data_IF_353389642230
#
_entry.id   IF_353389642230
#
_cell.length_a   1.000
_cell.length_b   1.000
_cell.length_c   1.000
_cell.angle_alpha   90.00
_cell.angle_beta   90.00
_cell.angle_gamma   90.00
#
_symmetry.space_group_name_H-M   'P 1'
#
loop_
_entity.id
_entity.type
_entity.pdbx_description
1 polymer ?
#
# COMPACT_ATOMS: atom_id res chain seq x y z
N UNK A 1 -11.49 23.65 69.04
CA UNK A 1 -10.80 24.33 67.80
C UNK A 1 -9.76 23.86 67.23
N UNK A 2 -9.89 22.94 66.28
CA UNK A 2 -8.91 22.62 65.72
C UNK A 2 -8.48 23.23 63.95
N UNK A 3 -7.64 24.06 63.97
CA UNK A 3 -7.37 25.03 62.61
C UNK A 3 -6.11 24.76 61.91
N UNK A 4 -6.57 24.07 61.04
CA UNK A 4 -5.58 22.99 60.09
C UNK A 4 -4.80 24.10 59.38
N UNK A 5 -3.49 24.61 59.37
CA UNK A 5 -2.49 24.95 58.63
C UNK A 5 -2.63 24.85 57.33
N UNK A 6 -2.75 25.66 56.55
CA UNK A 6 -2.38 25.45 54.89
C UNK A 6 -1.28 25.47 54.59
N UNK A 7 -0.32 25.28 54.51
CA UNK A 7 1.12 25.15 54.04
C UNK A 7 0.84 25.98 52.40
N UNK A 8 0.91 26.89 52.20
CA UNK A 8 1.13 27.67 50.99
C UNK A 8 2.92 27.69 50.56
N UNK A 9 2.65 26.51 49.46
CA UNK A 9 4.27 25.95 48.87
C UNK A 9 4.61 27.80 48.32
N UNK A 10 5.74 28.41 48.11
CA UNK A 10 6.57 29.15 47.55
C UNK A 10 6.73 28.99 46.04
N UNK A 11 6.65 30.22 45.15
CA UNK A 11 6.24 29.92 43.53
C UNK A 11 7.79 29.42 43.21
N UNK A 12 8.94 29.25 44.24
CA UNK A 12 10.27 28.76 44.23
C UNK A 12 10.21 27.40 44.21
N UNK A 13 9.26 26.72 45.06
CA UNK A 13 9.56 25.37 45.11
C UNK A 13 8.60 24.85 44.17
N UNK A 14 7.54 25.23 43.65
CA UNK A 14 6.69 24.66 42.83
C UNK A 14 7.50 24.85 41.19
N UNK A 15 8.76 26.03 40.85
CA UNK A 15 9.31 25.60 40.04
C UNK A 15 10.49 24.47 40.11
N UNK A 16 10.96 23.88 41.21
CA UNK A 16 12.15 23.19 40.89
C UNK A 16 11.38 21.94 41.19
N UNK A 17 10.03 21.90 41.45
CA UNK A 17 8.88 20.60 41.06
C UNK A 17 8.87 19.92 39.76
N UNK A 18 8.44 21.19 39.43
CA UNK A 18 8.37 21.18 37.46
C UNK A 18 9.50 20.97 36.85
N UNK A 19 10.80 21.61 37.16
CA UNK A 19 12.27 20.87 36.64
C UNK A 19 12.64 19.71 36.81
N UNK A 20 12.11 19.17 38.34
CA UNK A 20 12.68 17.68 38.69
C UNK A 20 11.58 16.68 37.85
N UNK A 21 10.30 17.05 37.40
CA UNK A 21 9.25 16.05 36.80
C UNK A 21 9.62 16.02 35.26
N UNK A 22 9.99 16.73 35.16
CA UNK A 22 10.45 17.57 33.67
C UNK A 22 11.89 16.17 33.32
N UNK A 23 13.20 16.71 34.04
CA UNK A 23 13.96 15.84 34.35
C UNK A 23 13.91 14.35 34.46
N UNK A 24 12.85 13.97 35.42
CA UNK A 24 12.31 12.51 35.79
C UNK A 24 11.50 12.04 34.11
N UNK A 25 10.61 12.79 33.66
CA UNK A 25 10.43 12.25 32.39
C UNK A 25 11.17 12.29 31.15
N UNK A 26 12.20 13.51 30.89
CA UNK A 26 12.92 12.81 30.01
C UNK A 26 13.86 11.74 30.52
N UNK A 27 14.41 11.40 31.24
CA UNK A 27 15.07 10.26 32.07
C UNK A 27 14.43 8.46 31.85
N UNK A 28 12.98 9.22 31.75
CA UNK A 28 11.82 7.59 31.86
C UNK A 28 11.96 7.75 30.14
N UNK A 29 11.98 8.81 28.95
CA UNK A 29 11.94 8.64 27.85
C UNK A 29 13.20 8.18 27.33
N UNK A 30 14.35 8.75 27.88
CA UNK A 30 15.84 7.99 27.04
C UNK A 30 15.68 6.23 27.84
N UNK A 31 15.33 6.32 28.95
CA UNK A 31 15.14 5.23 29.43
C UNK A 31 14.48 4.08 28.44
N UNK A 32 13.21 4.83 28.11
CA UNK A 32 12.29 3.43 27.50
C UNK A 32 12.44 3.40 25.90
N UNK A 33 13.23 4.63 25.40
CA UNK A 33 13.97 4.38 24.01
C UNK A 33 15.28 3.65 24.00
N UNK A 34 15.78 3.18 25.38
CA UNK A 34 16.85 2.59 25.28
C UNK A 34 16.45 0.89 25.44
N UNK A 35 15.45 0.97 25.80
CA UNK A 35 14.83 -0.68 26.50
C UNK A 35 13.86 -0.95 25.13
N UNK A 36 13.66 -0.30 24.46
CA UNK A 36 12.98 -0.41 22.85
C UNK A 36 14.08 -0.94 21.96
N UNK A 37 15.48 -0.42 22.30
CA UNK A 37 16.64 -0.27 21.13
C UNK A 37 17.22 -2.01 21.14
N UNK A 38 17.21 -2.24 22.62
CA UNK A 38 17.90 -3.63 22.94
C UNK A 38 16.52 -4.72 22.98
N UNK A 39 15.85 -4.53 22.85
CA UNK A 39 14.55 -5.78 22.29
C UNK A 39 14.64 -5.99 20.93
N UNK A 40 14.99 -4.86 20.27
CA UNK A 40 14.63 -4.75 18.66
C UNK A 40 16.06 -5.63 18.39
N UNK A 41 17.18 -5.36 19.19
CA UNK A 41 18.31 -6.36 18.94
C UNK A 41 18.38 -7.68 19.23
N UNK A 42 17.80 -7.97 20.06
CA UNK A 42 17.79 -9.53 20.24
C UNK A 42 16.83 -10.24 19.53
N UNK A 43 15.48 -9.47 18.87
CA UNK A 43 14.20 -9.62 18.16
C UNK A 43 15.23 -10.01 17.02
N UNK A 44 16.23 -8.92 16.34
CA UNK A 44 16.96 -9.24 15.09
C UNK A 44 17.73 -10.46 14.60
N UNK A 45 18.35 -10.18 16.04
CA UNK A 45 19.15 -11.79 16.69
C UNK A 45 18.47 -13.32 16.10
N UNK A 46 17.23 -12.90 16.21
CA UNK A 46 16.33 -14.54 16.69
C UNK A 46 16.81 -15.21 15.13
N UNK A 47 17.32 -15.96 14.58
CA UNK A 47 17.15 -16.83 13.93
C UNK A 47 16.04 -17.55 13.48
N UNK A 48 15.09 -18.10 14.25
CA UNK A 48 14.32 -18.79 13.86
C UNK A 48 13.22 -17.50 13.11
N UNK A 49 13.48 -16.44 13.93
CA UNK A 49 12.14 -15.58 12.91
C UNK A 49 12.61 -15.02 12.19
N UNK A 50 13.71 -14.59 11.71
CA UNK A 50 14.33 -14.65 10.42
C UNK A 50 14.17 -15.62 9.06
N UNK A 51 14.00 -16.68 10.11
CA UNK A 51 14.05 -17.71 9.01
C UNK A 51 12.02 -18.46 8.88
N UNK A 52 10.92 -17.51 9.13
CA UNK A 52 9.87 -17.61 9.21
C UNK A 52 9.52 -16.15 8.08
N UNK A 53 10.45 -15.21 7.95
CA UNK A 53 10.15 -14.12 6.47
C UNK A 53 10.48 -14.76 5.41
N UNK A 54 11.85 -15.52 5.51
CA UNK A 54 12.45 -15.94 4.07
C UNK A 54 11.29 -17.17 3.51
N UNK A 55 10.44 -17.91 4.19
CA UNK A 55 9.74 -18.74 3.84
C UNK A 55 7.87 -18.16 3.74
N UNK A 56 7.59 -17.55 3.67
CA UNK A 56 6.59 -16.63 4.16
C UNK A 56 5.45 -16.84 3.24
N UNK A 57 4.26 -17.42 3.35
CA UNK A 57 3.55 -17.96 2.59
C UNK A 57 2.35 -17.30 2.55
N UNK A 58 1.65 -15.97 1.79
CA UNK A 58 0.36 -15.50 2.19
C UNK A 58 -0.29 -15.18 0.42
N UNK A 59 -1.46 -15.52 0.54
CA UNK A 59 -2.32 -15.20 -1.15
C UNK A 59 -3.30 -14.36 -0.62
N UNK A 60 -3.53 -13.54 -1.36
CA UNK A 60 -4.75 -12.62 -1.57
C UNK A 60 -5.67 -12.98 -3.19
N UNK A 61 -6.57 -12.89 -2.78
CA UNK A 61 -7.61 -13.48 -3.87
C UNK A 61 -9.18 -13.07 -3.84
N UNK A 62 -9.79 -12.15 -4.68
CA UNK A 62 -8.67 -11.88 -6.05
C UNK A 62 -7.40 -10.13 -5.46
N UNK A 63 -6.41 -10.40 -6.20
CA UNK A 63 -5.54 -9.37 -6.42
C UNK A 63 -5.46 -8.09 -6.97
N UNK A 64 -6.55 -8.46 -8.28
CA UNK A 64 -7.02 -7.49 -9.23
C UNK A 64 -8.02 -7.71 -9.26
N UNK A 65 -9.15 -6.10 -9.68
CA UNK A 65 -10.46 -5.63 -9.45
C UNK A 65 -10.30 -4.72 -10.96
N UNK A 66 -11.10 -4.84 -11.49
CA UNK A 66 -11.81 -4.10 -12.75
C UNK A 66 -12.17 -2.95 -12.24
N UNK A 67 -12.33 -2.15 -12.84
CA UNK A 67 -13.52 -0.56 -12.17
C UNK A 67 -13.34 0.19 -13.35
N UNK A 68 -15.06 -0.72 -13.82
CA UNK A 68 -15.69 -0.50 -15.15
C UNK A 68 -16.89 1.15 -15.18
N UNK A 69 -17.03 1.24 -13.74
CA UNK A 69 -18.17 2.17 -13.25
C UNK A 69 -17.88 3.32 -12.49
N UNK A 70 -18.52 4.55 -12.27
CA UNK A 70 -18.90 5.34 -11.46
C UNK A 70 -19.46 5.21 -9.59
N UNK A 71 -20.06 3.98 -10.34
CA UNK A 71 -20.93 3.18 -9.01
C UNK A 71 -20.02 2.63 -7.87
N UNK A 72 -20.78 2.68 -6.67
CA UNK A 72 -20.03 2.13 -5.51
C UNK A 72 -20.14 0.86 -6.26
N UNK A 73 -18.79 0.06 -5.18
CA UNK A 73 -18.79 -1.11 -5.29
C UNK A 73 -18.24 -1.80 -4.05
N UNK A 74 -18.35 -2.75 -3.37
CA UNK A 74 -17.55 -3.91 -2.53
C UNK A 74 -17.17 -5.00 -2.65
N UNK A 75 -16.12 -5.41 -2.99
CA UNK A 75 -15.31 -6.28 -3.32
C UNK A 75 -14.54 -6.66 -1.83
N UNK A 76 -15.10 -8.54 -2.07
CA UNK A 76 -14.28 -9.09 -0.93
C UNK A 76 -12.91 -9.56 -0.75
N UNK A 77 -11.58 -9.72 -0.71
CA UNK A 77 -10.95 -10.11 -0.70
C UNK A 77 -9.90 -10.84 0.51
N UNK A 78 -10.11 -12.41 -0.10
CA UNK A 78 -9.34 -13.47 0.80
C UNK A 78 -7.94 -13.40 0.93
N UNK A 79 -7.75 -12.76 2.17
CA UNK A 79 -6.21 -13.14 2.72
C UNK A 79 -6.02 -14.41 3.57
N UNK A 80 -5.39 -15.10 2.76
CA UNK A 80 -5.02 -16.56 3.14
C UNK A 80 -3.55 -16.51 3.74
N UNK A 81 -3.47 -16.86 5.48
CA UNK A 81 -2.18 -17.77 5.98
C UNK A 81 -2.28 -18.77 5.73
N UNK A 82 -0.72 -19.03 4.72
CA UNK A 82 -0.65 -20.98 4.24
C UNK A 82 0.75 -21.02 5.34
N UNK A 83 1.11 -20.28 6.37
CA UNK A 83 1.86 -20.62 7.11
C UNK A 83 1.47 -21.27 8.45
N UNK A 84 2.49 -21.97 9.07
CA UNK A 84 2.18 -22.52 10.63
C UNK A 84 1.94 -21.82 11.71
N UNK A 85 2.47 -20.21 11.77
CA UNK A 85 2.72 -19.39 12.77
C UNK A 85 1.86 -18.30 12.18
N UNK A 86 1.14 -17.56 13.34
CA UNK A 86 0.07 -16.36 12.97
C UNK A 86 0.90 -15.25 12.42
N UNK A 87 0.13 -14.59 11.24
CA UNK A 87 0.72 -13.31 10.74
C UNK A 87 -0.02 -12.00 10.95
N UNK A 88 0.95 -11.31 11.26
CA UNK A 88 -0.06 -9.90 11.49
C UNK A 88 0.19 -9.06 9.87
N UNK A 89 -1.04 -8.59 9.72
CA UNK A 89 -1.40 -7.44 8.63
C UNK A 89 -1.62 -6.05 9.04
N UNK A 90 -1.19 -5.14 7.88
CA UNK A 90 -1.71 -3.51 7.82
C UNK A 90 -1.33 -2.98 6.44
N UNK A 91 -2.94 -2.59 5.88
CA UNK A 91 -3.22 -2.38 4.88
C UNK A 91 -2.88 -0.97 4.78
N UNK A 92 -2.16 -0.34 3.44
CA UNK A 92 -1.76 0.80 3.79
C UNK A 92 -2.99 1.94 2.44
N UNK A 93 -4.03 2.23 2.85
CA UNK A 93 -4.77 2.95 1.88
C UNK A 93 -4.22 4.72 0.97
N UNK A 94 -4.42 3.91 -0.03
CA UNK A 94 -3.34 5.43 -1.11
C UNK A 94 -4.89 6.80 -0.86
N UNK A 95 -5.95 5.97 -0.89
CA UNK A 95 -7.05 7.24 -1.17
C UNK A 95 -8.62 6.91 -0.03
N UNK A 96 -8.55 7.27 1.17
CA UNK A 96 -9.20 7.79 2.02
C UNK A 96 -10.48 7.83 1.51
N UNK A 97 -11.05 8.95 0.55
CA UNK A 97 -11.72 9.89 -0.60
C UNK A 97 -12.43 8.99 -0.79
N UNK A 98 -11.96 7.87 -1.57
CA UNK A 98 -12.39 7.12 -2.64
C UNK A 98 -12.71 6.12 -2.27
N UNK A 99 -12.27 5.47 -0.72
CA UNK A 99 -12.28 3.83 -0.55
C UNK A 99 -12.65 3.98 1.08
N UNK A 100 -13.31 2.69 1.40
CA UNK A 100 -13.47 2.24 2.50
C UNK A 100 -13.36 0.86 2.86
N UNK A 101 -12.48 0.52 4.56
CA UNK A 101 -11.99 -0.56 4.34
C UNK A 101 -12.86 -0.91 5.96
N UNK A 102 -13.18 -2.37 6.00
CA UNK A 102 -13.70 -2.46 7.29
C UNK A 102 -13.05 -2.99 8.72
N UNK A 103 -11.60 -3.54 7.82
CA UNK A 103 -10.45 -3.18 8.83
C UNK A 103 -9.54 -2.75 8.00
N UNK A 104 -8.02 -2.08 8.65
CA UNK A 104 -6.74 -1.71 8.30
C UNK A 104 -5.97 -2.53 8.77
N UNK A 105 -6.44 -3.02 9.64
CA UNK A 105 -4.91 -4.02 10.27
C UNK A 105 -5.52 -5.39 11.58
N UNK A 106 -5.00 -6.72 11.39
CA UNK A 106 -5.27 -7.70 12.17
C UNK A 106 -4.56 -8.68 12.14
N UNK A 107 -4.70 -9.61 12.83
CA UNK A 107 -4.27 -11.20 12.90
C UNK A 107 -4.56 -11.87 12.31
N UNK A 108 -4.04 -12.89 11.57
CA UNK A 108 -4.24 -14.03 10.64
C UNK A 108 -3.91 -15.23 11.35
N UNK A 109 -4.89 -16.20 12.29
CA UNK A 109 -3.99 -17.20 12.78
C UNK A 109 -3.38 -18.45 11.75
N UNK A 110 -2.46 -19.17 12.21
CA UNK A 110 -1.70 -20.12 11.15
C UNK A 110 -2.91 -21.11 10.84
N UNK A 111 -2.75 -21.55 9.97
CA UNK A 111 -3.57 -21.79 8.76
C UNK A 111 -4.93 -21.05 8.38
N UNK A 112 -5.17 -19.47 8.66
CA UNK A 112 -6.61 -18.91 8.98
C UNK A 112 -6.58 -17.80 7.51
N UNK A 113 -8.10 -17.99 8.13
CA UNK A 113 -8.14 -16.95 6.57
C UNK A 113 -8.73 -15.64 7.24
N UNK A 114 -8.88 -14.57 6.31
CA UNK A 114 -9.34 -13.23 7.10
C UNK A 114 -9.71 -12.40 5.08
N UNK A 115 -11.07 -12.60 5.40
CA UNK A 115 -12.09 -11.63 4.27
C UNK A 115 -11.84 -9.92 4.67
N UNK A 116 -10.95 -9.29 3.80
CA UNK A 116 -10.69 -7.64 3.62
C UNK A 116 -11.97 -7.26 2.44
N UNK A 117 -12.91 -6.72 3.46
CA UNK A 117 -13.94 -5.65 2.51
C UNK A 117 -13.23 -4.20 2.02
N UNK A 118 -13.52 -4.31 0.69
CA UNK A 118 -12.49 -2.89 0.21
C UNK A 118 -14.11 -2.35 -0.77
N UNK A 119 -14.66 -1.31 0.06
CA UNK A 119 -15.56 -0.42 -0.59
C UNK A 119 -15.06 0.80 -1.25
N UNK A 120 -14.97 0.88 -2.11
CA UNK A 120 -15.22 1.66 -3.26
C UNK A 120 -16.38 2.79 -3.33
N UNK A 121 -16.16 3.79 -3.22
CA UNK A 121 -17.45 4.72 -3.19
C UNK A 121 -17.68 5.47 -4.17
N UNK A 122 -19.05 5.91 -4.48
CA UNK A 122 -19.42 6.76 -6.21
C UNK A 122 -18.15 7.99 -6.42
N UNK A 123 -17.54 7.92 -7.57
CA UNK A 123 -16.84 8.36 -7.84
C UNK A 123 -16.13 7.95 -9.45
N UNK A 124 -15.43 8.93 -9.86
CA UNK A 124 -14.55 8.35 -11.19
C UNK A 124 -13.58 7.47 -11.26
N UNK A 125 -13.97 6.64 -12.05
CA UNK A 125 -13.12 5.08 -12.35
C UNK A 125 -11.84 5.85 -12.43
N UNK A 126 -11.01 5.26 -11.61
CA UNK A 126 -9.35 5.36 -11.64
C UNK A 126 -8.75 4.25 -10.82
N UNK A 127 -7.30 3.56 -11.77
CA UNK A 127 -6.88 2.83 -11.24
C UNK A 127 -6.22 2.96 -10.17
N UNK A 128 -6.15 2.05 -8.94
CA UNK A 128 -5.51 2.27 -7.49
C UNK A 128 -4.81 0.78 -7.28
N UNK A 129 -3.71 1.18 -6.28
CA UNK A 129 -3.07 0.50 -5.84
C UNK A 129 -3.04 0.28 -3.91
N UNK A 130 -3.35 -1.11 -3.67
CA UNK A 130 -3.70 -1.39 -2.00
C UNK A 130 -2.18 -2.10 -1.77
N UNK A 131 -1.56 -1.33 -0.36
CA UNK A 131 -0.34 -2.51 -0.29
C UNK A 131 -0.64 -2.95 1.57
N UNK A 132 -0.37 -4.73 1.08
CA UNK A 132 -1.01 -5.39 2.68
C UNK A 132 0.42 -5.60 3.29
N UNK A 133 0.79 -4.87 3.65
CA UNK A 133 2.21 -5.12 4.49
C UNK A 133 1.69 -6.02 5.59
N UNK A 134 2.96 -7.58 5.84
CA UNK A 134 2.75 -8.46 6.60
C UNK A 134 3.63 -8.63 7.06
N UNK A 135 3.77 -9.43 8.61
CA UNK A 135 4.74 -9.53 8.99
C UNK A 135 4.71 -11.11 9.67
N UNK A 136 5.33 -12.26 10.24
CA UNK A 136 5.49 -13.40 11.27
C UNK A 136 4.47 -12.34 12.66
N UNK A 137 3.45 -12.91 13.02
CA UNK A 137 3.32 -12.45 14.28
C UNK A 137 3.74 -13.64 15.43
N UNK A 138 4.53 -12.75 16.53
CA UNK A 138 4.68 -13.49 17.66
C UNK A 138 4.20 -13.11 19.04
N UNK A 139 3.71 -13.28 20.04
CA UNK A 139 3.35 -12.69 21.46
C UNK A 139 4.06 -12.53 22.20
N UNK A 140 4.98 -13.36 22.02
CA UNK A 140 6.52 -13.55 23.17
C UNK A 140 7.45 -12.60 22.95
N UNK A 141 7.11 -11.73 21.96
CA UNK A 141 8.26 -10.14 21.72
C UNK A 141 7.69 -9.50 22.21
N UNK A 142 6.19 -9.05 22.57
CA UNK A 142 5.64 -8.41 23.31
C UNK A 142 5.79 -8.45 24.42
N UNK A 143 5.67 -9.71 25.07
CA UNK A 143 5.95 -10.01 26.40
C UNK A 143 7.08 -9.51 27.18
N UNK A 144 8.31 -9.59 26.28
CA UNK A 144 9.75 -9.24 26.60
C UNK A 144 10.26 -7.66 27.10
N UNK A 145 8.90 -6.59 27.01
CA UNK A 145 8.98 -5.41 27.25
C UNK A 145 8.92 -5.65 28.70
N UNK A 146 9.13 -5.75 29.75
CA UNK A 146 9.54 -5.88 31.30
C UNK A 146 7.89 -4.96 31.87
N UNK A 147 7.28 -4.27 31.13
CA UNK A 147 6.36 -3.42 31.46
C UNK A 147 4.57 -4.03 31.39
N UNK A 148 4.71 -4.79 30.51
CA UNK A 148 3.30 -5.65 30.06
C UNK A 148 3.56 -6.87 30.42
N UNK A 149 2.74 -6.63 31.49
CA UNK A 149 2.33 -8.17 32.28
C UNK A 149 1.53 -9.19 31.27
N UNK A 150 0.42 -8.14 30.92
CA UNK A 150 -0.51 -8.85 30.32
C UNK A 150 -0.70 -8.29 28.72
N UNK A 151 -0.47 -9.03 27.98
CA UNK A 151 -0.74 -8.41 26.31
C UNK A 151 -1.91 -8.48 25.77
N UNK A 152 -2.98 -9.19 26.41
CA UNK A 152 -4.19 -9.39 26.27
C UNK A 152 -4.98 -8.01 26.67
N UNK A 153 -4.57 -7.69 27.41
CA UNK A 153 -4.90 -6.51 27.82
C UNK A 153 -4.62 -4.77 26.92
N UNK A 154 -3.77 -5.28 25.75
CA UNK A 154 -3.71 -4.37 24.87
C UNK A 154 -4.55 -4.52 23.82
N UNK A 155 -5.10 -3.24 23.07
CA UNK A 155 -5.67 -3.73 22.23
C UNK A 155 -5.25 -4.20 21.29
N UNK A 156 -5.99 -4.58 20.00
CA UNK A 156 -5.28 -5.44 18.72
C UNK A 156 -4.24 -4.56 17.64
N UNK A 157 -4.93 -3.10 17.86
CA UNK A 157 -4.56 -2.18 16.90
C UNK A 157 -3.05 -1.55 17.76
N UNK A 158 -2.84 -1.74 18.89
CA UNK A 158 -1.64 -1.15 19.43
C UNK A 158 -0.66 -2.04 19.38
N UNK A 159 -0.47 -3.45 19.88
CA UNK A 159 -0.22 -4.64 19.45
C UNK A 159 0.35 -4.93 17.90
N UNK A 160 -0.22 -4.86 17.19
CA UNK A 160 -0.27 -4.57 15.72
C UNK A 160 0.89 -3.21 14.79
N UNK A 161 0.36 -2.04 15.46
CA UNK A 161 1.67 -1.19 16.04
C UNK A 161 2.75 -1.05 16.05
N UNK A 162 2.95 -1.26 17.47
CA UNK A 162 4.38 -1.42 18.07
C UNK A 162 5.58 -2.70 17.06
N UNK A 163 4.58 -3.94 16.99
CA UNK A 163 4.91 -5.13 15.75
C UNK A 163 5.26 -4.51 14.61
N UNK A 164 4.68 -3.57 14.21
CA UNK A 164 5.69 -2.76 12.45
C UNK A 164 6.54 -1.68 13.12
N UNK A 165 6.43 -1.53 14.39
CA UNK A 165 7.57 -0.59 14.19
C UNK A 165 9.01 -1.10 15.09
N UNK A 166 8.98 -2.38 15.05
CA UNK A 166 10.71 -3.21 15.10
C UNK A 166 11.33 -2.78 14.59
N UNK A 167 11.60 -2.40 13.07
CA UNK A 167 12.44 -2.09 12.27
C UNK A 167 12.29 -2.92 11.14
N UNK A 168 11.68 -4.66 11.32
CA UNK A 168 11.35 -5.31 10.52
C UNK A 168 10.85 -4.66 8.64
N UNK A 169 11.46 -5.37 7.78
CA UNK A 169 11.06 -4.85 6.45
C UNK A 169 9.99 -6.11 6.34
N UNK A 170 8.84 -5.24 6.22
CA UNK A 170 7.38 -6.73 6.10
C UNK A 170 7.66 -6.92 4.28
N UNK A 171 6.57 -7.74 4.37
CA UNK A 171 6.42 -8.83 2.77
C UNK A 171 5.11 -7.97 2.81
N UNK A 172 5.28 -7.07 1.38
CA UNK A 172 4.10 -6.52 0.23
C UNK A 172 3.23 -7.40 0.00
N UNK A 173 2.49 -7.51 -0.30
CA UNK A 173 1.18 -8.34 -1.03
C UNK A 173 -0.08 -7.16 -1.93
N UNK A 174 0.31 -7.31 -3.25
CA UNK A 174 -0.83 -5.56 -3.52
C UNK A 174 -1.80 -6.38 -3.92
N UNK A 175 -3.16 -5.36 -3.74
CA UNK A 175 -4.75 -5.29 -4.58
C UNK A 175 -4.47 -4.19 -5.22
N UNK A 176 -4.83 -4.64 -6.88
CA UNK A 176 -5.04 -3.51 -7.69
C UNK A 176 -6.51 -3.18 -8.53
N UNK A 177 -7.05 -1.71 -8.26
CA UNK A 177 -8.13 -1.85 -8.72
C UNK A 177 -7.44 -1.14 -10.33
N UNK A 178 -7.71 -1.75 -11.38
CA UNK A 178 -7.70 -1.37 -12.84
C UNK A 178 -8.63 -0.72 -13.48
N UNK A 179 -8.73 0.44 -13.83
CA UNK A 179 -9.95 1.16 -14.76
C UNK A 179 -9.29 0.33 -15.88
N UNK A 180 -10.31 -0.36 -16.44
CA UNK A 180 -10.85 -0.94 -17.71
C UNK A 180 -10.26 0.13 -18.80
N UNK A 181 -8.71 -0.19 -19.70
CA UNK A 181 -8.68 1.09 -20.99
C UNK A 181 -9.56 1.03 -22.11
N UNK A 182 -9.85 2.74 -22.03
CA UNK A 182 -11.29 2.99 -22.34
C UNK A 182 -11.26 2.91 -24.17
N UNK A 183 -11.01 1.12 -24.48
CA UNK A 183 -10.89 0.68 -25.50
C UNK A 183 -11.81 1.41 -26.45
N UNK A 184 -12.94 1.25 -26.00
CA UNK A 184 -14.45 1.85 -26.97
C UNK A 184 -14.42 3.55 -27.24
N UNK A 185 -13.78 4.24 -26.02
CA UNK A 185 -13.22 5.61 -25.73
C UNK A 185 -12.63 5.97 -26.90
N UNK A 186 -11.41 5.54 -26.89
CA UNK A 186 -9.79 5.25 -27.65
C UNK A 186 -10.44 4.99 -28.89
N UNK A 187 -10.96 4.33 -29.37
CA UNK A 187 -11.49 3.62 -30.68
C UNK A 187 -12.54 4.36 -31.47
N UNK A 188 -13.39 5.35 -30.39
CA UNK A 188 -14.57 6.01 -30.61
C UNK A 188 -13.83 7.55 -30.88
N UNK A 189 -12.41 8.08 -30.35
CA UNK A 189 -11.83 9.09 -30.92
C UNK A 189 -10.79 8.50 -32.00
N UNK A 190 -10.76 7.76 -32.29
CA UNK A 190 -9.43 7.41 -33.41
C UNK A 190 -10.29 7.18 -34.49
N UNK A 191 -11.67 7.13 -34.62
CA UNK A 191 -12.70 7.13 -35.35
C UNK A 191 -12.58 8.76 -36.21
N UNK A 192 -12.83 9.55 -34.95
CA UNK A 192 -12.46 10.68 -35.28
C UNK A 192 -11.43 11.37 -36.62
N UNK A 193 -11.40 11.36 -37.82
CA UNK A 193 -10.42 12.06 -38.79
C UNK A 193 -9.36 12.97 -38.45
N UNK A 194 -9.86 13.88 -37.45
CA UNK A 194 -9.39 14.85 -37.03
C UNK A 194 -8.12 14.47 -36.24
N UNK A 195 -8.08 13.48 -35.79
CA UNK A 195 -7.00 12.95 -34.55
C UNK A 195 -6.21 12.02 -34.93
N UNK A 196 -5.98 11.66 -36.37
CA UNK A 196 -5.02 11.25 -37.47
C UNK A 196 -4.81 11.94 -37.91
N UNK A 197 -4.63 13.15 -38.13
CA UNK A 197 -4.34 14.24 -39.04
C UNK A 197 -2.58 13.83 -39.08
N UNK A 198 -2.18 13.59 -40.54
CA UNK A 198 -1.06 13.72 -40.88
C UNK A 198 -0.48 14.70 -42.03
N UNK A 199 1.38 15.24 -41.62
CA UNK A 199 1.88 16.33 -42.28
C UNK A 199 1.50 15.74 -44.03
N UNK A 200 1.64 16.91 -44.94
CA UNK A 200 1.60 16.53 -46.14
C UNK A 200 3.10 15.77 -46.65
N UNK A 201 4.39 15.66 -46.45
CA UNK A 201 5.29 14.90 -46.57
C UNK A 201 5.14 13.72 -46.24
N UNK A 202 4.18 13.35 -45.20
CA UNK A 202 3.60 11.61 -44.77
C UNK A 202 2.99 11.00 -45.31
N UNK A 203 1.96 11.99 -46.17
CA UNK A 203 0.37 11.84 -47.16
C UNK A 203 1.31 11.38 -48.21
N UNK A 204 2.22 12.64 -48.80
CA UNK A 204 3.00 12.08 -50.13
C UNK A 204 3.46 10.91 -49.79
N UNK A 205 4.13 10.44 -48.83
CA UNK A 205 4.64 9.03 -48.82
C UNK A 205 3.98 7.77 -48.51
N UNK A 206 2.48 7.97 -47.44
CA UNK A 206 1.73 7.23 -47.52
C UNK A 206 1.11 6.84 -49.11
N UNK A 207 0.67 7.34 -50.27
CA UNK A 207 -0.01 7.34 -51.23
C UNK A 207 1.17 6.81 -52.33
N UNK A 208 2.44 7.30 -52.34
CA UNK A 208 3.74 6.65 -52.87
C UNK A 208 3.84 5.35 -52.50
N UNK A 209 3.39 5.18 -51.36
CA UNK A 209 3.87 3.45 -50.88
C UNK A 209 2.22 2.33 -50.93
N UNK A 210 1.26 3.26 -51.41
CA UNK A 210 0.21 2.58 -51.96
C UNK A 210 -0.45 2.22 -50.48
N UNK A 211 -0.14 2.41 -48.96
CA UNK A 211 -1.00 2.98 -48.09
C UNK A 211 -2.44 3.76 -48.44
N UNK A 212 -2.39 4.72 -48.91
CA UNK A 212 -3.73 5.50 -48.96
C UNK A 212 -3.84 5.38 -50.65
N UNK A 213 -5.51 5.86 -50.84
CA UNK A 213 -5.53 5.16 -52.12
C UNK A 213 -5.35 6.67 -53.08
N UNK A 214 -4.96 7.98 -52.11
CA UNK A 214 -5.43 9.11 -52.72
C UNK A 214 -4.50 9.83 -51.28
N UNK A 215 -4.07 11.01 -52.13
CA UNK A 215 -3.44 12.39 -50.54
C UNK A 215 -4.36 12.67 -50.25
N UNK A 216 -4.75 12.39 -48.81
CA UNK A 216 -5.45 12.72 -48.02
C UNK A 216 -4.39 13.89 -46.79
N UNK A 217 -5.28 14.41 -45.69
CA UNK A 217 -5.02 15.07 -44.64
C UNK A 217 -4.87 13.91 -43.03
N UNK A 218 -5.52 13.29 -43.62
CA UNK A 218 -6.08 12.52 -41.88
C UNK A 218 -5.90 10.95 -42.71
N UNK A 219 -5.74 10.08 -41.84
CA UNK A 219 -5.65 8.22 -41.95
C UNK A 219 -6.71 7.64 -41.30
N UNK A 220 -7.28 6.50 -41.99
CA UNK A 220 -8.48 5.97 -41.29
C UNK A 220 -7.41 4.95 -40.25
N UNK A 221 -7.94 4.59 -39.33
CA UNK A 221 -7.57 3.74 -38.12
C UNK A 221 -6.87 2.35 -38.90
N UNK A 222 -7.37 1.97 -39.62
CA UNK A 222 -6.68 0.74 -41.22
C UNK A 222 -5.24 0.97 -41.04
N UNK A 223 -5.67 2.38 -42.27
CA UNK A 223 -4.63 3.16 -42.87
C UNK A 223 -3.34 3.21 -41.75
N UNK A 224 -3.50 3.52 -40.40
CA UNK A 224 -2.91 3.83 -39.30
C UNK A 224 -1.95 2.63 -39.41
N UNK A 225 -3.00 1.62 -38.73
CA UNK A 225 -2.16 0.09 -38.18
C UNK A 225 -1.40 -0.12 -39.61
N UNK A 226 -1.80 -0.06 -40.87
CA UNK A 226 -0.78 -0.66 -41.80
C UNK A 226 0.58 0.26 -41.99
N UNK A 227 0.57 1.60 -41.72
CA UNK A 227 1.32 2.12 -41.37
C UNK A 227 2.74 1.84 -40.45
N UNK A 228 1.80 1.53 -38.83
CA UNK A 228 2.67 1.45 -37.85
C UNK A 228 3.39 -0.12 -38.10
N UNK A 229 2.90 -0.69 -38.56
CA UNK A 229 3.23 -2.42 -39.09
C UNK A 229 4.52 -1.92 -40.10
N UNK A 230 4.49 -0.94 -40.87
CA UNK A 230 5.82 -0.93 -41.95
C UNK A 230 6.61 -0.72 -41.09
N UNK A 231 6.65 0.56 -40.14
CA UNK A 231 7.29 0.90 -39.43
C UNK A 231 8.23 -0.03 -38.14
N UNK A 232 7.60 -0.90 -37.92
CA UNK A 232 7.68 -1.87 -37.04
C UNK A 232 8.90 -3.28 -37.78
N UNK A 233 8.26 -3.13 -38.92
CA UNK A 233 9.31 -3.88 -39.91
C UNK A 233 10.51 -3.13 -40.21
N UNK A 234 10.86 -1.88 -40.24
CA UNK A 234 11.78 -1.14 -40.39
C UNK A 234 12.39 -1.38 -39.20
N UNK A 235 12.25 -0.99 -37.92
CA UNK A 235 13.49 -1.50 -36.76
C UNK A 235 13.68 -2.83 -36.76
N UNK A 236 13.07 -3.88 -36.52
CA UNK A 236 13.29 -4.84 -36.51
C UNK A 236 14.68 -5.96 -37.90
N UNK A 237 15.22 -5.00 -38.88
CA UNK A 237 15.73 -5.14 -40.21
C UNK A 237 16.87 -4.30 -39.73
N UNK A 238 17.15 -3.51 -38.93
CA UNK A 238 17.72 -2.43 -39.18
C UNK A 238 18.96 -2.87 -37.61
N UNK A 239 18.21 -3.74 -36.66
CA UNK A 239 18.73 -4.86 -35.51
C UNK A 239 19.53 -6.00 -36.17
N UNK A 240 19.81 -5.99 -36.98
CA UNK A 240 20.83 -7.34 -37.80
C UNK A 240 22.04 -6.37 -38.78
N UNK A 241 22.63 -5.69 -37.97
CA UNK A 241 23.89 -5.58 -38.90
C UNK A 241 24.98 -5.78 -37.34
#
# INVERSE_FOLDING_TARGET
>A
MNEKSRVQDSSWELSQRKRSLLLSTDGKKAQEISERSEIIKDAITNEGYVKRFEGMKVKIEPDNVWVCSNEEMIVEHEITNENTFPIAFRVKVTNRNRFRLNKISGIIPAKGTFILQIRRLQCDPKSERFDVEILPYDEDFITQDKCIMNVQSISIQNRIQWFFSLGYIPIVRNIRYRQNPPWDTLFAKLNNPQNLRISAKLASACNKVGITNAIKDNLTLNEFIMLDTAFCHIQNSTSTI
#
